data_IF_907033223062
#
_entry.id   IF_907033223062
#
_cell.length_a   1.000
_cell.length_b   1.000
_cell.length_c   1.000
_cell.angle_alpha   90.00
_cell.angle_beta   90.00
_cell.angle_gamma   90.00
#
_symmetry.space_group_name_H-M   'P 1'
#
loop_
_entity.id
_entity.type
_entity.pdbx_description
1 polymer ?
#
# COMPACT_ATOMS: atom_id res chain seq x y z
N UNK A 1 -20.33 -2.48 -13.19
CA UNK A 1 -19.59 -3.36 -11.96
C UNK A 1 -18.38 -2.01 -11.46
N UNK A 2 -18.52 -2.24 -9.80
CA UNK A 2 -17.17 -1.25 -9.82
C UNK A 2 -16.11 -2.38 -9.55
N UNK A 3 -15.67 -2.36 -10.41
CA UNK A 3 -13.95 -2.70 -9.90
C UNK A 3 -13.48 -1.71 -8.55
N UNK A 4 -13.87 -2.33 -7.39
CA UNK A 4 -13.48 -1.70 -6.37
C UNK A 4 -11.38 -2.15 -6.07
N UNK A 5 -10.86 -1.23 -6.69
CA UNK A 5 -9.28 -0.47 -6.89
C UNK A 5 -9.06 -0.95 -5.12
N UNK A 6 -9.77 -0.71 -4.18
CA UNK A 6 -9.23 -0.64 -2.42
C UNK A 6 -10.20 -1.72 -1.67
N UNK A 7 -9.71 -2.65 -1.33
CA UNK A 7 -10.16 -3.41 -0.29
C UNK A 7 -10.22 -2.84 1.47
N UNK A 8 -10.92 -2.15 1.57
CA UNK A 8 -10.71 -0.97 3.37
C UNK A 8 -12.05 -2.76 4.21
N UNK A 9 -11.05 -2.71 5.47
CA UNK A 9 -11.34 -3.74 6.45
C UNK A 9 -11.86 -2.86 7.62
N UNK A 10 -12.72 -2.06 8.12
CA UNK A 10 -12.93 -1.24 8.92
C UNK A 10 -12.99 -1.63 10.17
N UNK A 11 -12.67 -2.98 11.01
CA UNK A 11 -12.59 -4.11 11.82
C UNK A 11 -10.97 -3.91 12.02
N UNK A 12 -9.58 -3.88 10.96
CA UNK A 12 -8.84 -3.69 11.36
C UNK A 12 -8.43 -2.61 12.34
N UNK A 13 -6.95 -3.29 12.82
CA UNK A 13 -6.27 -2.20 13.86
C UNK A 13 -5.42 -0.97 12.79
N UNK A 14 -5.29 -1.33 11.46
CA UNK A 14 -5.07 0.06 11.25
C UNK A 14 -5.85 0.70 10.41
N UNK A 15 -5.65 2.08 10.76
CA UNK A 15 -6.55 3.14 10.47
C UNK A 15 -6.96 2.73 9.33
N UNK A 16 -8.31 3.47 8.48
CA UNK A 16 -8.63 3.27 7.33
C UNK A 16 -7.70 4.43 6.25
N UNK A 17 -7.12 5.32 6.78
CA UNK A 17 -6.64 6.03 5.80
C UNK A 17 -5.54 5.66 5.69
N UNK A 18 -4.48 4.46 6.51
CA UNK A 18 -3.31 4.55 6.40
C UNK A 18 -3.71 2.75 5.45
N UNK A 19 -5.11 2.38 5.39
CA UNK A 19 -5.11 1.33 4.28
C UNK A 19 -5.06 1.39 3.00
N UNK A 20 -5.96 3.00 2.72
CA UNK A 20 -5.80 3.82 1.52
C UNK A 20 -4.09 3.92 1.21
N UNK A 21 -3.73 4.53 1.67
CA UNK A 21 -2.05 4.81 1.62
C UNK A 21 -1.08 3.38 1.08
N UNK A 22 -1.32 2.54 2.52
CA UNK A 22 -0.80 1.35 1.60
C UNK A 22 -1.13 0.56 0.42
N UNK A 23 -2.53 0.34 0.52
CA UNK A 23 -3.12 0.09 -1.15
C UNK A 23 -2.34 0.73 -2.18
N UNK A 24 -2.43 2.20 -2.24
CA UNK A 24 -1.91 2.89 -3.35
C UNK A 24 -0.37 2.43 -3.74
N UNK A 25 0.40 2.44 -2.68
CA UNK A 25 1.84 2.42 -2.59
C UNK A 25 2.23 0.96 -2.78
N UNK A 26 1.46 -0.16 -2.31
CA UNK A 26 1.14 -1.40 -3.09
C UNK A 26 1.18 -1.64 -4.52
N UNK A 27 0.04 -0.94 -5.44
CA UNK A 27 -0.19 -1.24 -6.58
C UNK A 27 0.74 -0.12 -7.26
N UNK A 28 1.42 1.00 -7.12
CA UNK A 28 2.25 1.24 -7.23
C UNK A 28 3.67 0.35 -7.78
N UNK A 29 3.94 0.00 -6.62
CA UNK A 29 5.16 -1.13 -6.46
C UNK A 29 4.81 -2.12 -7.65
N UNK A 30 3.64 -2.92 -7.41
CA UNK A 30 3.52 -3.84 -8.70
C UNK A 30 3.01 -3.72 -9.67
N UNK A 31 3.02 -1.78 -9.98
CA UNK A 31 2.85 -1.36 -11.67
C UNK A 31 1.17 -1.48 -12.06
N UNK A 32 0.33 -1.89 -11.38
CA UNK A 32 -1.14 -1.69 -11.22
C UNK A 32 -1.63 -0.16 -11.69
N UNK A 33 -0.53 0.85 -10.97
CA UNK A 33 -1.27 1.87 -10.98
C UNK A 33 0.18 2.89 -11.37
N UNK A 34 0.31 3.15 -12.72
CA UNK A 34 1.77 3.51 -13.59
C UNK A 34 1.87 5.09 -13.77
N UNK A 35 3.00 5.48 -13.36
CA UNK A 35 3.30 6.80 -13.48
C UNK A 35 2.56 7.98 -14.31
N UNK A 36 1.58 8.84 -14.00
CA UNK A 36 0.80 9.62 -14.78
C UNK A 36 -0.43 8.69 -14.59
N UNK A 37 -0.86 8.30 -14.20
CA UNK A 37 -2.27 7.69 -13.59
C UNK A 37 -2.77 8.14 -12.75
N UNK A 38 -4.54 8.63 -13.64
CA UNK A 38 -4.98 9.29 -12.23
C UNK A 38 -5.69 8.97 -11.85
N UNK A 39 -5.48 9.25 -10.17
CA UNK A 39 -6.54 8.72 -9.33
C UNK A 39 -7.74 9.13 -9.34
N UNK A 40 -8.69 8.21 -8.23
CA UNK A 40 -10.16 8.39 -8.57
C UNK A 40 -10.39 9.74 -7.22
N UNK A 41 -11.31 10.85 -7.95
CA UNK A 41 -11.38 11.92 -7.12
C UNK A 41 -11.69 11.83 -5.77
N UNK A 42 -11.29 12.33 -4.30
CA UNK A 42 -11.99 12.03 -3.03
C UNK A 42 -13.18 12.04 -2.69
N UNK A 43 -13.68 12.67 -3.37
CA UNK A 43 -15.57 12.03 -3.43
C UNK A 43 -16.12 10.82 -4.34
N UNK A 44 -15.36 10.56 -5.54
CA UNK A 44 -15.67 9.50 -5.81
C UNK A 44 -15.28 8.47 -5.27
N UNK A 45 -14.20 8.29 -4.79
CA UNK A 45 -13.57 7.44 -4.11
C UNK A 45 -13.76 7.16 -2.11
N UNK A 46 -14.40 7.99 -1.79
CA UNK A 46 -15.58 8.37 -0.58
C UNK A 46 -16.46 7.69 -0.59
N UNK A 47 -17.67 7.72 -2.24
CA UNK A 47 -18.57 7.18 -1.91
C UNK A 47 -18.58 5.84 -2.59
N UNK A 48 -17.58 5.49 -3.18
CA UNK A 48 -18.01 3.96 -3.70
C UNK A 48 -17.20 3.22 -2.39
N UNK A 49 -16.44 3.29 -1.70
CA UNK A 49 -16.50 3.09 -0.32
C UNK A 49 -16.60 2.86 0.98
N UNK A 50 -17.39 3.87 0.82
CA UNK A 50 -18.73 4.49 1.91
C UNK A 50 -17.70 4.99 3.10
N UNK A 51 -16.82 5.91 3.24
CA UNK A 51 -16.07 5.96 3.83
C UNK A 51 -15.77 7.69 4.12
N UNK A 52 -15.35 8.71 4.63
CA UNK A 52 -15.87 9.95 5.41
C UNK A 52 -14.81 10.46 4.32
N UNK A 53 -15.39 11.50 3.42
CA UNK A 53 -14.64 12.51 2.04
C UNK A 53 -12.83 12.95 3.14
N UNK A 54 -12.90 13.47 4.44
CA UNK A 54 -12.20 13.82 5.30
C UNK A 54 -10.83 13.22 5.38
N UNK A 55 -11.33 11.40 5.30
CA UNK A 55 -10.64 10.55 5.63
C UNK A 55 -9.67 9.86 4.37
N UNK A 56 -10.48 10.17 3.08
CA UNK A 56 -9.97 9.62 1.82
C UNK A 56 -8.57 10.98 1.84
N UNK A 57 -9.47 12.45 1.80
CA UNK A 57 -8.42 13.60 1.98
C UNK A 57 -7.31 13.34 2.53
N UNK A 58 -7.16 12.83 3.64
CA UNK A 58 -6.34 12.46 4.71
C UNK A 58 -5.29 11.99 4.21
N UNK A 59 -5.36 10.75 3.10
CA UNK A 59 -4.88 9.60 2.56
C UNK A 59 -3.80 10.04 1.59
N UNK A 60 -4.49 10.86 0.93
CA UNK A 60 -4.54 11.89 -0.49
C UNK A 60 -3.56 12.71 0.15
N UNK A 61 -3.50 13.82 1.44
CA UNK A 61 -2.28 14.60 1.42
C UNK A 61 -1.13 14.31 2.36
N UNK A 62 -1.51 12.97 2.70
CA UNK A 62 0.08 12.50 3.12
C UNK A 62 0.75 11.43 1.87
N UNK A 63 0.11 11.16 0.82
CA UNK A 63 0.71 10.13 -0.64
C UNK A 63 1.65 11.57 -1.14
N UNK A 64 0.79 12.37 -0.89
CA UNK A 64 1.13 13.97 -1.70
C UNK A 64 2.40 14.32 -1.04
N UNK A 65 2.32 14.36 0.70
CA UNK A 65 3.72 14.64 1.41
C UNK A 65 5.15 13.73 0.96
N UNK A 66 4.21 12.58 0.79
CA UNK A 66 5.66 11.30 0.73
C UNK A 66 6.04 11.30 -0.96
N UNK A 67 5.51 12.54 -1.87
CA UNK A 67 5.62 12.52 -3.27
C UNK A 67 5.46 11.49 -4.27
N UNK A 68 4.40 10.39 -3.56
CA UNK A 68 3.95 9.05 -4.52
C UNK A 68 2.77 9.72 -5.42
N UNK A 69 1.99 11.22 -5.31
CA UNK A 69 0.97 11.65 -6.12
C UNK A 69 1.18 12.95 -6.15
N UNK A 70 1.00 13.49 -7.30
CA UNK A 70 0.66 15.36 -7.66
C UNK A 70 -0.35 15.51 -7.60
N UNK A 71 -0.76 16.71 -6.78
CA UNK A 71 -1.93 17.55 -7.44
C UNK A 71 -1.94 18.68 -8.46
N UNK A 72 -2.96 18.60 -9.84
CA UNK A 72 -2.58 19.29 -10.52
C UNK A 72 -4.28 20.11 -10.47
N UNK A 73 -4.11 21.60 -10.42
CA UNK A 73 -5.24 21.93 -9.81
C UNK A 73 -6.17 21.92 -10.97
N UNK A 74 -7.16 22.17 -10.73
CA UNK A 74 -8.48 21.89 -11.31
C UNK A 74 -8.66 20.08 -12.78
N UNK A 75 -7.63 19.30 -12.30
CA UNK A 75 -7.45 18.41 -13.08
C UNK A 75 -7.51 17.13 -12.04
N UNK A 76 -7.18 17.08 -11.18
CA UNK A 76 -6.88 15.87 -9.93
C UNK A 76 -5.49 15.17 -9.47
N UNK A 77 -5.48 14.26 -8.98
CA UNK A 77 -4.79 13.78 -8.30
C UNK A 77 -3.83 12.71 -9.58
N UNK A 78 -3.04 12.67 -9.78
CA UNK A 78 -2.30 11.55 -10.27
C UNK A 78 -1.01 10.83 -9.88
N UNK A 79 -0.18 9.87 -10.03
CA UNK A 79 0.80 9.02 -9.36
C UNK A 79 1.84 9.50 -10.41
N UNK A 80 3.21 10.52 -9.07
CA UNK A 80 4.16 10.86 -10.07
C UNK A 80 5.22 9.97 -10.68
N UNK A 81 5.58 10.82 -11.84
CA UNK A 81 6.51 10.18 -12.54
C UNK A 81 7.58 9.28 -11.87
N UNK A 82 7.72 9.82 -10.64
CA UNK A 82 9.43 9.13 -9.76
C UNK A 82 8.29 8.45 -8.63
N UNK A 83 7.06 8.09 -8.60
CA UNK A 83 6.09 7.68 -7.34
C UNK A 83 6.54 5.88 -7.54
N UNK A 84 7.12 5.01 -8.09
CA UNK A 84 7.52 3.67 -7.98
C UNK A 84 8.92 3.93 -7.04
N UNK A 85 10.00 5.07 -7.00
CA UNK A 85 11.08 4.95 -6.96
C UNK A 85 11.15 5.47 -5.38
N UNK A 86 9.20 6.58 -4.83
CA UNK A 86 9.31 7.08 -3.63
C UNK A 86 8.68 5.72 -2.80
N UNK A 87 8.00 5.31 -3.77
CA UNK A 87 7.17 4.14 -3.10
C UNK A 87 8.18 3.53 -2.18
N UNK A 88 9.21 2.82 -3.11
CA UNK A 88 9.92 1.78 -3.05
C UNK A 88 10.33 2.30 -1.72
N UNK A 89 11.24 3.56 -1.45
CA UNK A 89 12.01 3.74 -0.24
C UNK A 89 11.62 3.64 0.78
N UNK A 90 10.18 4.10 0.74
CA UNK A 90 9.09 4.10 1.80
C UNK A 90 8.82 2.48 2.43
N UNK A 91 9.03 1.61 1.61
CA UNK A 91 8.96 0.58 1.97
C UNK A 91 10.28 -0.35 2.23
N UNK A 92 11.48 0.23 2.10
CA UNK A 92 12.41 0.13 2.63
C UNK A 92 12.94 0.53 4.22
N UNK A 93 11.88 1.44 4.17
CA UNK A 93 12.14 2.16 5.77
C UNK A 93 11.56 1.19 6.66
N UNK A 94 10.56 0.44 6.35
CA UNK A 94 10.00 -0.61 7.12
C UNK A 94 11.02 -1.61 8.07
N UNK A 95 11.50 -1.59 6.67
CA UNK A 95 13.12 -3.03 7.40
C UNK A 95 13.05 -2.44 8.93
N UNK A 96 13.16 -1.20 9.03
CA UNK A 96 13.84 -0.76 11.13
C UNK A 96 12.30 -1.27 11.95
N UNK A 97 11.09 -1.47 11.38
CA UNK A 97 9.94 -1.03 12.02
C UNK A 97 10.05 -3.00 11.97
N UNK A 98 10.58 -3.62 11.05
CA UNK A 98 10.48 -5.49 10.74
C UNK A 98 11.27 -5.83 12.05
N UNK A 99 12.75 -5.02 12.50
CA UNK A 99 13.86 -5.60 12.92
C UNK A 99 13.24 -5.44 14.35
N UNK A 100 12.93 -4.32 15.20
CA UNK A 100 12.10 -4.23 16.23
C UNK A 100 10.84 -4.75 16.64
N UNK A 101 9.79 -5.48 15.53
CA UNK A 101 9.13 -6.66 15.34
C UNK A 101 9.43 -8.02 15.79
N UNK A 102 11.11 -8.47 15.10
CA UNK A 102 11.37 -9.58 15.25
C UNK A 102 11.98 -9.68 16.67
N UNK A 103 12.50 -8.63 17.36
CA UNK A 103 13.10 -8.18 18.71
C UNK A 103 11.89 -8.32 19.50
N UNK A 104 10.77 -7.42 19.64
CA UNK A 104 9.78 -8.35 20.28
C UNK A 104 9.19 -9.22 20.26
N UNK A 105 8.97 -10.19 19.29
CA UNK A 105 8.73 -11.28 19.22
C UNK A 105 9.57 -12.67 20.07
N UNK A 106 10.95 -12.22 19.73
CA UNK A 106 12.01 -13.19 20.31
C UNK A 106 11.71 -13.11 21.80
N UNK A 107 11.58 -12.01 22.26
CA UNK A 107 10.84 -11.47 24.09
C UNK A 107 10.03 -12.60 24.01
N UNK A 108 8.96 -12.36 23.37
CA UNK A 108 7.61 -12.89 23.80
C UNK A 108 7.95 -14.63 23.57
N UNK A 109 9.12 -15.03 23.41
CA UNK A 109 9.75 -16.74 22.89
C UNK A 109 9.34 -17.60 21.68
N UNK A 110 8.91 -16.46 20.62
CA UNK A 110 8.94 -16.99 19.22
C UNK A 110 10.35 -17.22 18.85
N UNK A 111 10.15 -19.07 18.46
CA UNK A 111 11.50 -19.35 17.98
C UNK A 111 11.62 -18.97 16.78
N UNK A 112 13.43 -18.75 16.45
CA UNK A 112 14.06 -17.83 15.39
C UNK A 112 13.52 -19.15 14.09
N UNK A 113 13.20 -20.64 14.09
CA UNK A 113 12.84 -21.51 13.02
C UNK A 113 11.51 -20.89 12.65
N UNK A 114 10.21 -20.60 13.22
CA UNK A 114 8.81 -19.85 13.49
C UNK A 114 9.22 -18.86 12.49
N UNK A 115 10.31 -17.78 12.48
CA UNK A 115 9.83 -16.66 12.43
C UNK A 115 10.50 -16.75 10.72
N UNK A 116 11.81 -17.31 10.40
CA UNK A 116 12.39 -17.72 9.39
C UNK A 116 11.05 -18.64 8.06
N UNK A 117 10.62 -19.55 8.79
CA UNK A 117 9.43 -20.06 7.64
C UNK A 117 8.35 -19.35 7.35
N UNK A 118 8.07 -18.09 8.72
CA UNK A 118 7.14 -17.23 7.94
C UNK A 118 7.84 -16.31 6.56
N UNK A 119 8.94 -15.72 6.61
CA UNK A 119 9.81 -15.69 5.82
C UNK A 119 9.75 -16.01 4.64
N UNK A 120 10.03 -17.38 4.64
CA UNK A 120 9.93 -18.71 3.41
C UNK A 120 9.00 -18.58 3.29
N UNK A 121 7.69 -18.24 4.35
CA UNK A 121 6.23 -18.80 3.03
C UNK A 121 6.03 -17.52 2.44
N UNK A 122 6.40 -16.21 2.95
CA UNK A 122 6.14 -14.81 2.20
C UNK A 122 6.30 -15.05 0.57
N UNK A 123 8.10 -15.50 0.53
CA UNK A 123 8.47 -15.57 -0.69
C UNK A 123 8.06 -16.98 -1.70
N UNK A 124 7.06 -17.75 -1.40
CA UNK A 124 7.24 -18.88 -1.88
C UNK A 124 5.77 -18.31 -2.67
N UNK A 125 4.85 -17.47 -1.59
CA UNK A 125 3.48 -16.86 -2.31
C UNK A 125 3.77 -15.90 -3.71
N UNK A 126 4.90 -15.41 -3.29
CA UNK A 126 5.46 -14.72 -4.34
C UNK A 126 5.46 -15.08 -5.43
N UNK A 127 6.34 -15.92 -5.69
CA UNK A 127 7.15 -16.66 -6.94
C UNK A 127 5.83 -17.52 -7.28
N UNK A 128 5.13 -17.94 -6.49
CA UNK A 128 3.44 -18.34 -7.31
C UNK A 128 2.90 -17.42 -7.40
N UNK A 129 2.44 -16.28 -7.41
CA UNK A 129 2.07 -14.80 -8.01
C UNK A 129 2.96 -14.73 -9.59
N UNK A 130 4.10 -14.43 -9.31
CA UNK A 130 4.29 -14.40 -10.30
C UNK A 130 4.96 -15.46 -11.69
N UNK A 131 4.20 -16.79 -10.89
CA UNK A 131 4.22 -17.89 -12.03
C UNK A 131 2.86 -17.64 -12.37
N UNK A 132 2.27 -17.05 -12.14
CA UNK A 132 0.82 -17.16 -12.71
C UNK A 132 -0.08 -16.28 -13.41
N UNK A 133 1.36 -14.75 -13.56
CA UNK A 133 1.03 -14.06 -14.57
C UNK A 133 1.66 -14.23 -15.69
N UNK A 134 2.83 -14.97 -15.34
CA UNK A 134 3.22 -15.39 -16.96
C UNK A 134 2.95 -16.62 -17.06
N UNK A 135 1.82 -17.32 -16.88
CA UNK A 135 1.50 -18.72 -17.35
C UNK A 135 0.48 -18.62 -17.87
N UNK A 136 0.76 -17.67 -18.99
CA UNK A 136 0.03 -18.37 -20.29
C UNK A 136 0.44 -19.44 -21.60
#
# INVERSE_FOLDING_TARGET
MSNNMFVIDVMSRVPVYEQVINQVEEKVLKKLLLPGAKMPSVRGLSMELAINPNTIQKAYTELERRGVIITVPGKGAFIAEDGVEKARVLATDKLSDFKETVAGLLLAGVSREDLINIVNDCFKNDINNEKDEVGE
#
